data_IF_916178745350
#
_entry.id   IF_916178745350
#
_cell.length_a   1.000
_cell.length_b   1.000
_cell.length_c   1.000
_cell.angle_alpha   90.00
_cell.angle_beta   90.00
_cell.angle_gamma   90.00
#
_symmetry.space_group_name_H-M   'P 1'
#
loop_
_entity.id
_entity.type
_entity.pdbx_description
1 polymer ?
#
# COMPACT_ATOMS: atom_id res chain seq x y z
N UNK A 1 -37.05 8.31 35.15
CA UNK A 1 -37.07 8.13 33.98
C UNK A 1 -35.89 9.20 32.79
N UNK A 2 -35.25 10.11 33.36
CA UNK A 2 -34.68 10.87 32.92
C UNK A 2 -33.41 10.69 31.98
N UNK A 3 -32.93 9.60 33.59
CA UNK A 3 -31.22 9.70 33.47
C UNK A 3 -31.47 8.33 32.46
N UNK A 4 -32.19 7.51 31.98
CA UNK A 4 -31.69 6.21 31.73
C UNK A 4 -31.50 6.59 29.74
N UNK A 5 -32.37 7.71 29.49
CA UNK A 5 -32.81 8.27 27.94
C UNK A 5 -31.49 8.61 27.80
N UNK A 6 -30.29 9.09 28.98
CA UNK A 6 -29.16 10.03 28.40
C UNK A 6 -28.46 8.98 28.17
N UNK A 7 -28.20 8.05 29.14
CA UNK A 7 -27.16 6.64 29.40
C UNK A 7 -27.44 5.73 28.15
N UNK A 8 -28.66 6.04 27.27
CA UNK A 8 -28.41 4.85 26.32
C UNK A 8 -27.99 6.16 25.24
N UNK A 9 -28.40 7.13 24.85
CA UNK A 9 -27.56 7.90 23.89
C UNK A 9 -25.88 8.10 23.78
N UNK A 10 -25.49 8.28 24.94
CA UNK A 10 -24.39 7.90 25.69
C UNK A 10 -23.45 6.74 24.88
N UNK A 11 -24.14 5.68 24.86
CA UNK A 11 -23.96 4.35 24.85
C UNK A 11 -24.18 4.23 23.03
N UNK A 12 -24.77 4.69 22.89
CA UNK A 12 -25.12 4.83 20.69
C UNK A 12 -24.08 6.20 20.85
N UNK A 13 -23.57 6.96 21.54
CA UNK A 13 -22.29 7.76 20.14
C UNK A 13 -21.44 6.96 20.28
N UNK A 14 -20.72 5.90 21.06
CA UNK A 14 -19.42 5.49 21.48
C UNK A 14 -19.42 4.58 20.46
N UNK A 15 -20.47 3.75 20.03
CA UNK A 15 -20.07 3.12 18.95
C UNK A 15 -20.05 3.85 17.53
N UNK A 16 -20.47 4.64 17.66
CA UNK A 16 -19.79 5.86 16.12
C UNK A 16 -18.80 5.96 15.68
N UNK A 17 -17.41 5.99 16.83
CA UNK A 17 -16.59 6.47 16.82
C UNK A 17 -15.35 4.70 16.20
N UNK A 18 -16.02 3.65 16.44
CA UNK A 18 -15.29 2.72 16.27
C UNK A 18 -15.12 2.13 14.73
N UNK A 19 -15.20 2.65 13.78
CA UNK A 19 -15.20 2.47 12.64
C UNK A 19 -13.61 2.11 12.37
N UNK A 20 -12.98 0.39 12.08
CA UNK A 20 -11.98 0.56 12.53
C UNK A 20 -11.23 0.34 10.99
N UNK A 21 -11.12 1.81 10.50
CA UNK A 21 -10.61 2.24 9.32
C UNK A 21 -8.97 1.64 8.70
N UNK A 22 -8.98 1.16 7.79
CA UNK A 22 -7.46 0.63 7.85
C UNK A 22 -6.74 1.83 7.49
N UNK A 23 -5.57 1.35 7.81
CA UNK A 23 -4.60 2.84 7.37
C UNK A 23 -4.00 2.79 5.87
N UNK A 24 -4.21 3.98 4.84
CA UNK A 24 -3.97 3.88 3.34
C UNK A 24 -2.36 3.79 3.31
N UNK A 25 -1.50 3.30 2.59
CA UNK A 25 -0.13 2.83 2.22
C UNK A 25 -0.03 2.71 0.99
N UNK A 26 1.21 3.34 1.01
CA UNK A 26 2.01 3.25 -0.48
C UNK A 26 3.30 2.54 -0.02
N UNK A 27 3.71 1.37 -0.80
CA UNK A 27 4.97 0.89 -0.55
C UNK A 27 5.75 1.44 -1.56
N UNK A 28 7.14 1.96 -0.89
CA UNK A 28 7.99 1.87 -2.31
C UNK A 28 9.40 1.27 -2.07
N UNK A 29 10.07 0.33 -2.87
CA UNK A 29 10.85 -0.97 -2.47
C UNK A 29 11.90 -0.78 -3.88
N UNK A 30 13.34 -1.05 -3.39
CA UNK A 30 14.23 -0.71 -4.56
C UNK A 30 14.59 -2.60 -4.33
N UNK A 31 13.15 -3.09 -5.11
CA UNK A 31 13.29 -4.31 -4.97
C UNK A 31 14.43 -5.38 -6.03
N UNK A 32 14.50 -6.30 -5.98
CA UNK A 32 15.98 -6.92 -6.41
C UNK A 32 17.40 -6.23 -6.25
N UNK A 33 17.52 -5.11 -5.40
CA UNK A 33 18.65 -4.87 -4.60
C UNK A 33 18.94 -6.03 -4.21
N UNK A 34 18.14 -6.29 -2.69
CA UNK A 34 18.79 -7.09 -2.05
C UNK A 34 17.94 -8.68 -1.48
N UNK A 35 18.00 -9.61 -1.25
CA UNK A 35 17.05 -10.60 -1.35
C UNK A 35 15.65 -10.65 0.07
N UNK A 36 15.85 -10.01 0.50
CA UNK A 36 15.13 -9.42 1.82
C UNK A 36 14.01 -8.46 1.26
N UNK A 37 14.09 -7.71 0.93
CA UNK A 37 12.91 -7.04 -0.15
C UNK A 37 12.01 -7.59 -0.76
N UNK A 38 12.24 -8.22 -1.35
CA UNK A 38 11.48 -9.80 -1.40
C UNK A 38 10.95 -10.60 -0.74
N UNK A 39 11.40 -10.91 0.60
CA UNK A 39 11.24 -11.42 1.52
C UNK A 39 10.36 -10.53 2.41
N UNK A 40 10.32 -9.13 2.13
CA UNK A 40 9.88 -8.05 2.97
C UNK A 40 8.17 -7.93 2.40
N UNK A 41 8.49 -7.71 0.83
CA UNK A 41 7.25 -7.50 0.24
C UNK A 41 6.09 -8.60 0.42
N UNK A 42 6.40 -10.00 0.60
CA UNK A 42 6.05 -11.41 0.58
C UNK A 42 5.16 -11.30 2.22
N UNK A 43 6.12 -10.89 3.08
CA UNK A 43 5.55 -10.41 4.37
C UNK A 43 4.66 -9.71 4.86
N UNK A 44 4.46 -8.54 4.07
CA UNK A 44 3.47 -7.40 3.54
C UNK A 44 2.04 -8.02 3.02
N UNK A 45 2.27 -8.80 2.24
CA UNK A 45 1.04 -9.12 1.80
C UNK A 45 0.55 -9.93 2.31
N UNK A 46 1.40 -11.01 3.63
CA UNK A 46 0.42 -12.22 4.04
C UNK A 46 -0.65 -10.81 5.59
N UNK A 47 -0.15 -9.71 5.58
CA UNK A 47 -0.94 -8.52 6.16
C UNK A 47 -1.71 -7.70 5.75
N UNK A 48 -1.78 -7.84 4.18
CA UNK A 48 -2.31 -6.71 3.32
C UNK A 48 -3.64 -7.30 3.73
N UNK A 49 -4.47 -7.68 4.39
CA UNK A 49 -5.85 -7.22 4.97
C UNK A 49 -6.21 -6.57 6.08
N UNK A 50 -4.67 -5.82 6.60
CA UNK A 50 -5.27 -4.69 7.69
C UNK A 50 -5.03 -3.01 7.15
N UNK A 51 -4.68 -3.28 5.92
CA UNK A 51 -4.25 -2.16 4.98
C UNK A 51 -5.30 -2.21 3.84
N UNK A 52 -5.51 -0.57 3.69
CA UNK A 52 -5.98 -0.14 2.40
C UNK A 52 -4.31 0.06 1.35
N UNK A 53 -4.01 -0.97 1.07
CA UNK A 53 -3.11 -0.64 -0.19
C UNK A 53 -3.28 0.03 -1.21
N UNK A 54 -2.09 1.24 -1.61
CA UNK A 54 -2.70 2.48 -2.46
C UNK A 54 -1.96 2.21 -3.69
N UNK A 55 -0.66 1.74 -3.25
CA UNK A 55 0.67 1.71 -4.24
C UNK A 55 1.78 0.57 -3.71
N UNK A 56 2.55 -0.06 -4.65
CA UNK A 56 3.69 -0.85 -4.63
C UNK A 56 4.51 -0.06 -5.94
N UNK A 57 5.53 0.43 -5.53
CA UNK A 57 6.37 1.38 -6.54
C UNK A 57 7.89 0.78 -6.45
N UNK A 58 7.84 -0.01 -7.43
CA UNK A 58 9.53 0.02 -8.02
C UNK A 58 10.14 1.35 -7.89
N UNK A 59 11.54 1.27 -7.24
CA UNK A 59 12.14 1.93 -7.05
C UNK A 59 13.58 2.32 -7.47
N UNK A 60 14.76 2.89 -6.72
CA UNK A 60 15.97 3.62 -7.30
C UNK A 60 16.92 3.12 -6.22
N UNK A 61 17.86 3.05 -6.04
CA UNK A 61 18.26 3.14 -4.62
C UNK A 61 20.06 3.54 -4.59
N UNK A 62 20.79 3.92 -3.88
CA UNK A 62 21.82 4.13 -4.01
C UNK A 62 22.77 2.75 -4.45
N UNK A 63 22.59 1.81 -4.15
CA UNK A 63 22.86 0.40 -4.48
C UNK A 63 22.25 -0.07 -5.44
N UNK A 64 20.66 0.34 -6.59
CA UNK A 64 20.32 0.68 -7.60
C UNK A 64 20.12 1.74 -8.61
N UNK A 65 21.36 1.99 -8.71
CA UNK A 65 21.19 3.59 -9.84
C UNK A 65 20.17 3.63 -10.63
N UNK A 66 20.15 2.74 -11.80
CA UNK A 66 20.02 2.88 -13.06
C UNK A 66 18.93 1.52 -13.65
N UNK A 67 18.35 1.05 -12.53
CA UNK A 67 17.01 -0.03 -13.04
C UNK A 67 16.07 0.08 -11.83
N UNK A 68 14.97 -0.18 -12.04
CA UNK A 68 13.29 -0.61 -11.26
C UNK A 68 13.69 -1.79 -11.76
N UNK A 69 12.43 -2.24 -10.88
CA UNK A 69 12.38 -4.25 -10.66
C UNK A 69 10.87 -4.24 -10.64
N UNK A 70 10.23 -4.24 -11.40
CA UNK A 70 8.48 -3.98 -10.71
C UNK A 70 8.17 -5.18 -11.42
N UNK A 71 8.71 -6.15 -12.39
CA UNK A 71 8.52 -7.26 -12.36
C UNK A 71 8.94 -8.35 -11.27
N UNK A 72 9.51 -7.99 -10.39
CA UNK A 72 9.24 -8.88 -9.23
C UNK A 72 8.18 -8.63 -8.90
N UNK A 73 8.09 -7.60 -8.38
CA UNK A 73 7.03 -7.32 -7.47
C UNK A 73 5.53 -7.95 -8.04
N UNK A 74 5.05 -8.39 -9.51
CA UNK A 74 4.39 -8.83 -10.02
C UNK A 74 4.90 -10.74 -9.55
N UNK A 75 5.89 -10.45 -10.39
CA UNK A 75 5.82 -11.78 -9.93
C UNK A 75 5.72 -12.89 -8.31
N UNK A 76 5.32 -11.36 -7.41
CA UNK A 76 5.55 -11.88 -5.61
C UNK A 76 3.93 -11.99 -5.95
N UNK A 77 3.35 -11.23 -6.13
CA UNK A 77 1.62 -11.12 -6.04
C UNK A 77 1.27 -11.99 -7.41
N UNK A 78 1.86 -12.19 -8.14
CA UNK A 78 1.22 -13.87 -8.85
C UNK A 78 1.42 -14.80 -8.06
N UNK A 79 2.00 -15.24 -7.59
CA UNK A 79 2.32 -16.29 -5.99
C UNK A 79 1.30 -15.97 -5.10
N UNK A 80 1.32 -14.85 -4.57
CA UNK A 80 0.07 -14.28 -3.70
C UNK A 80 -1.46 -14.96 -4.13
N UNK A 81 -1.47 -14.26 -5.58
CA UNK A 81 -2.85 -14.85 -6.11
C UNK A 81 -3.07 -16.54 -5.94
N UNK A 82 -1.92 -17.24 -5.33
CA UNK A 82 -2.62 -18.77 -5.40
C UNK A 82 -2.51 -19.30 -4.19
N UNK A 83 -2.49 -18.24 -3.16
CA UNK A 83 -2.35 -18.82 -1.36
C UNK A 83 -3.22 -17.35 -0.61
N UNK A 84 -3.84 -16.62 -1.91
CA UNK A 84 -5.16 -15.33 -1.16
C UNK A 84 -6.35 -16.28 -1.03
N UNK A 85 -6.93 -16.92 -1.58
CA UNK A 85 -7.80 -17.87 -1.01
C UNK A 85 -7.70 -18.33 0.09
N UNK A 86 -6.59 -19.12 0.34
CA UNK A 86 -6.62 -19.80 2.01
C UNK A 86 -6.24 -18.26 2.94
N UNK A 87 -6.09 -17.68 2.59
CA UNK A 87 -5.92 -16.42 3.54
C UNK A 87 -7.26 -16.05 4.01
N UNK A 88 -8.03 -15.92 3.01
CA UNK A 88 -9.55 -15.62 3.10
C UNK A 88 -10.36 -16.47 3.86
N UNK A 89 -9.95 -17.48 4.08
CA UNK A 89 -10.60 -18.80 5.07
C UNK A 89 -10.70 -18.54 6.35
N UNK A 90 -9.31 -17.87 6.72
CA UNK A 90 -8.69 -17.62 7.99
C UNK A 90 -9.41 -15.90 8.47
N UNK A 91 -9.03 -14.75 7.28
CA UNK A 91 -9.32 -13.81 7.95
C UNK A 91 -10.10 -12.86 6.37
N UNK A 92 -10.87 -12.10 6.57
CA UNK A 92 -11.48 -11.16 5.52
C UNK A 92 -10.46 -9.97 5.26
N UNK A 93 -10.83 -9.65 4.00
CA UNK A 93 -10.48 -8.26 3.56
C UNK A 93 -8.67 -8.09 3.14
N UNK A 94 -8.82 -9.46 2.59
CA UNK A 94 -7.64 -9.62 1.65
C UNK A 94 -7.89 -8.67 0.48
N UNK A 95 -6.88 -7.88 -0.15
CA UNK A 95 -6.83 -7.13 -1.34
C UNK A 95 -6.96 -8.21 -2.58
N UNK A 96 -7.20 -8.40 -3.72
CA UNK A 96 -7.23 -9.40 -4.58
C UNK A 96 -6.07 -8.93 -5.75
N UNK A 97 -5.31 -10.43 -5.82
CA UNK A 97 -3.95 -10.00 -6.70
C UNK A 97 -4.62 -8.83 -8.07
N UNK A 98 -5.69 -8.74 -8.70
CA UNK A 98 -5.77 -7.71 -10.16
C UNK A 98 -5.66 -6.78 -8.67
N UNK A 99 -6.28 -6.10 -8.01
CA UNK A 99 -5.98 -5.07 -7.90
C UNK A 99 -4.92 -4.45 -7.51
N UNK A 100 -3.82 -5.26 -6.29
CA UNK A 100 -2.71 -5.62 -6.25
C UNK A 100 -1.92 -5.46 -7.77
N UNK A 101 -1.37 -5.95 -8.73
CA UNK A 101 -1.26 -5.98 -10.34
C UNK A 101 -1.29 -3.91 -10.79
N UNK A 102 -2.30 -4.18 -10.33
CA UNK A 102 -2.56 -2.13 -10.88
C UNK A 102 -2.73 -1.39 -10.17
N UNK A 103 -1.88 -1.69 -8.70
CA UNK A 103 -1.13 -1.03 -7.86
C UNK A 103 0.39 -0.74 -8.46
N UNK A 104 1.21 -1.70 -8.96
CA UNK A 104 1.74 -1.73 -9.49
C UNK A 104 2.77 -0.82 -10.43
N UNK A 105 3.50 0.38 -9.65
CA UNK A 105 4.27 1.24 -10.67
C UNK A 105 5.70 1.17 -10.49
N UNK A 106 5.94 1.78 -11.73
CA UNK A 106 7.55 2.08 -11.86
C UNK A 106 7.91 3.48 -11.56
N UNK A 107 9.16 3.87 -10.68
CA UNK A 107 9.62 4.83 -10.35
C UNK A 107 10.35 5.15 -11.68
N UNK A 108 11.23 6.22 -11.29
CA UNK A 108 12.28 6.79 -11.87
C UNK A 108 13.35 5.27 -12.32
N UNK A 109 14.09 5.38 -13.72
CA UNK A 109 14.68 4.39 -13.44
C UNK A 109 16.37 4.81 -13.42
N UNK A 110 16.88 6.64 -13.08
CA UNK A 110 17.84 7.47 -12.97
C UNK A 110 17.83 7.37 -11.04
N UNK A 111 19.01 7.36 -10.55
CA UNK A 111 19.05 7.56 -9.26
C UNK A 111 19.33 9.24 -8.85
N UNK A 112 19.65 9.99 -8.13
CA UNK A 112 20.00 11.24 -7.35
C UNK A 112 19.33 12.43 -7.93
N UNK A 113 19.57 13.50 -7.89
CA UNK A 113 19.11 14.99 -8.31
C UNK A 113 18.92 14.66 -9.54
N UNK A 114 19.61 14.73 -10.75
CA UNK A 114 19.63 14.35 -12.07
C UNK A 114 17.83 13.78 -12.50
N UNK A 115 17.19 12.91 -11.59
CA UNK A 115 16.05 12.14 -11.71
C UNK A 115 14.87 13.40 -10.86
N UNK A 116 15.20 14.43 -10.93
CA UNK A 116 14.09 14.78 -10.30
C UNK A 116 14.21 16.66 -11.03
N UNK A 117 12.54 16.94 -10.71
CA UNK A 117 12.35 17.96 -11.97
C UNK A 117 11.29 17.96 -12.88
N UNK A 118 11.42 19.36 -13.57
CA UNK A 118 10.23 19.37 -14.73
C UNK A 118 10.68 18.62 -15.74
N UNK A 119 9.73 17.41 -15.93
CA UNK A 119 9.67 16.09 -17.25
C UNK A 119 10.19 15.35 -16.54
N UNK A 120 10.38 15.09 -15.21
CA UNK A 120 10.96 14.01 -14.53
C UNK A 120 9.75 12.91 -13.99
N UNK A 121 8.73 12.97 -14.01
CA UNK A 121 7.48 12.61 -13.45
C UNK A 121 7.52 11.05 -14.34
N UNK A 122 7.01 10.05 -13.33
CA UNK A 122 6.96 8.57 -13.40
C UNK A 122 5.41 8.45 -12.81
N UNK A 123 5.28 6.56 -13.17
CA UNK A 123 3.76 6.07 -13.00
C UNK A 123 3.86 5.84 -11.88
N UNK A 124 4.90 5.71 -11.22
CA UNK A 124 5.26 5.79 -9.37
C UNK A 124 4.39 7.26 -9.05
N UNK A 125 5.18 8.48 -9.46
CA UNK A 125 5.32 9.91 -9.09
C UNK A 125 3.79 10.04 -8.99
N UNK A 126 2.87 10.02 -9.83
CA UNK A 126 2.07 10.26 -10.47
C UNK A 126 1.11 9.44 -9.79
N UNK A 127 1.17 8.18 -9.14
CA UNK A 127 0.19 7.55 -7.91
C UNK A 127 0.64 8.13 -6.99
N UNK A 128 1.46 8.51 -6.28
CA UNK A 128 1.30 9.05 -4.83
C UNK A 128 0.68 10.17 -5.08
N UNK A 129 0.81 11.36 -6.14
CA UNK A 129 -0.01 12.70 -6.28
C UNK A 129 -1.33 11.93 -6.70
N UNK A 130 -2.32 11.39 -7.46
CA UNK A 130 -3.29 11.16 -7.77
C UNK A 130 -4.01 10.15 -6.18
N UNK A 131 -2.96 9.54 -4.98
CA UNK A 131 -3.34 8.95 -3.95
C UNK A 131 -3.82 10.14 -2.89
N UNK A 132 -2.61 11.10 -2.83
CA UNK A 132 -2.44 12.16 -1.54
C UNK A 132 -3.93 13.19 -2.05
N UNK A 133 -4.02 13.36 -3.22
CA UNK A 133 -5.40 14.25 -4.09
C UNK A 133 -6.79 13.22 -3.87
N UNK A 134 -6.62 12.34 -3.07
CA UNK A 134 -8.46 11.60 -3.16
C UNK A 134 -9.19 12.23 -2.15
N UNK A 135 -10.43 12.54 -1.97
CA UNK A 135 -10.93 12.79 -1.20
C UNK A 135 -11.62 12.14 0.24
N UNK A 136 -10.32 11.93 0.68
CA UNK A 136 -10.13 11.10 2.04
C UNK A 136 -9.44 11.32 2.91
N UNK A 137 -9.91 11.62 4.40
CA UNK A 137 -9.39 12.62 5.57
C UNK A 137 -8.39 11.95 6.18
N UNK A 138 -8.33 10.58 5.56
CA UNK A 138 -7.20 9.52 6.32
C UNK A 138 -6.11 9.82 5.77
N UNK A 139 -5.01 10.01 6.45
CA UNK A 139 -3.45 10.36 6.09
C UNK A 139 -2.74 9.02 5.04
N UNK A 140 -2.16 9.57 4.93
CA UNK A 140 -1.66 8.39 3.59
C UNK A 140 -0.11 7.66 3.95
N UNK A 141 0.09 6.89 4.18
CA UNK A 141 1.36 6.48 5.16
C UNK A 141 2.60 5.88 3.77
N UNK A 142 3.56 6.49 3.69
CA UNK A 142 5.13 6.04 2.46
C UNK A 142 5.60 5.32 3.46
N UNK A 143 5.84 4.01 3.25
CA UNK A 143 7.30 3.27 2.99
C UNK A 143 7.83 3.06 3.08
N UNK A 144 9.42 3.00 2.74
CA UNK A 144 10.48 3.23 2.10
C UNK A 144 11.31 1.84 2.62
#
# INVERSE_FOLDING_TARGET
MKIYKLLIILLFCSKLYAQNTKPRVIVLTDIENEPDDAMSTVRFLTYANLFDVEGLVATTSVHQKNKVASWRLKEIVEAYRKVQPNFSLHESGYPTAELLLSLIKDGRADYGMQAVGKGMDSDGSELIIKTVDKADARPVWVLV
#
